data_IF_955746034349
#
_entry.id   IF_955746034349
#
_cell.length_a   1.000
_cell.length_b   1.000
_cell.length_c   1.000
_cell.angle_alpha   90.00
_cell.angle_beta   90.00
_cell.angle_gamma   90.00
#
_symmetry.space_group_name_H-M   'P 1'
#
loop_
_entity.id
_entity.type
_entity.pdbx_description
1 polymer ?
#
# COMPACT_ATOMS: atom_id res chain seq x y z
N UNK A 1 12.85 39.08 -64.39
CA UNK A 1 12.53 39.58 -63.43
C UNK A 1 11.79 38.93 -62.22
N UNK A 2 12.09 37.39 -62.56
CA UNK A 2 11.69 36.29 -61.71
C UNK A 2 12.22 35.22 -61.65
N UNK A 3 13.43 35.58 -61.22
CA UNK A 3 14.73 34.56 -60.40
C UNK A 3 14.72 34.98 -58.77
N UNK A 4 14.56 35.69 -58.14
CA UNK A 4 14.47 36.38 -56.98
C UNK A 4 13.06 35.53 -55.94
N UNK A 5 12.08 35.81 -57.22
CA UNK A 5 10.57 35.31 -56.38
C UNK A 5 9.82 33.82 -56.06
N UNK A 6 11.20 33.13 -57.40
CA UNK A 6 11.28 31.66 -57.19
C UNK A 6 12.05 31.54 -56.18
N UNK A 7 13.23 31.86 -55.85
CA UNK A 7 13.96 31.18 -54.83
C UNK A 7 13.90 31.11 -53.63
N UNK A 8 12.97 32.62 -53.32
CA UNK A 8 12.19 33.13 -51.86
C UNK A 8 11.03 31.67 -51.78
N UNK A 9 10.05 31.26 -52.67
CA UNK A 9 9.21 30.18 -52.75
C UNK A 9 10.23 28.82 -52.06
N UNK A 10 11.01 28.41 -52.71
CA UNK A 10 11.66 27.07 -52.39
C UNK A 10 12.12 27.64 -51.17
N UNK A 11 12.81 28.65 -50.75
CA UNK A 11 13.53 28.78 -49.29
C UNK A 11 12.57 28.67 -48.29
N UNK A 12 11.22 29.12 -48.38
CA UNK A 12 10.23 29.25 -47.48
C UNK A 12 9.38 27.81 -47.75
N UNK A 13 9.26 26.96 -48.91
CA UNK A 13 8.71 25.60 -48.90
C UNK A 13 9.70 24.54 -48.28
N UNK A 14 11.38 24.83 -48.09
CA UNK A 14 12.47 23.89 -47.63
C UNK A 14 12.11 24.18 -45.91
N UNK A 15 11.94 25.65 -45.13
CA UNK A 15 11.86 25.69 -43.67
C UNK A 15 10.36 24.59 -43.74
N UNK A 16 9.48 24.75 -43.80
CA UNK A 16 8.19 24.45 -43.90
C UNK A 16 8.94 23.24 -44.02
N UNK A 17 9.37 22.28 -44.60
CA UNK A 17 9.19 20.69 -44.53
C UNK A 17 10.27 19.98 -43.77
N UNK A 18 11.42 21.28 -42.91
CA UNK A 18 12.09 20.72 -41.92
C UNK A 18 11.56 20.83 -40.22
N UNK A 19 10.42 21.84 -40.12
CA UNK A 19 9.55 21.76 -38.93
C UNK A 19 8.96 20.64 -38.67
N UNK A 20 8.62 19.66 -39.78
CA UNK A 20 7.52 18.71 -39.62
C UNK A 20 8.16 17.60 -39.12
N UNK A 21 9.65 17.39 -39.43
CA UNK A 21 10.15 16.37 -38.68
C UNK A 21 10.76 16.04 -37.25
N UNK A 22 10.78 17.52 -36.52
CA UNK A 22 11.24 17.23 -35.29
C UNK A 22 10.01 16.52 -34.15
N UNK A 23 9.06 15.98 -34.45
CA UNK A 23 8.48 15.89 -33.65
C UNK A 23 7.63 14.38 -33.61
N UNK A 24 8.16 13.44 -33.79
CA UNK A 24 8.35 11.45 -34.07
C UNK A 24 9.34 11.23 -32.59
N UNK A 25 9.55 12.05 -32.08
CA UNK A 25 10.67 11.09 -30.54
C UNK A 25 9.85 11.61 -29.73
N UNK A 26 9.04 12.16 -29.52
CA UNK A 26 7.42 12.66 -28.62
C UNK A 26 6.43 11.72 -28.17
N UNK A 27 6.27 11.08 -29.39
CA UNK A 27 5.24 9.83 -29.03
C UNK A 27 5.50 8.71 -28.51
N UNK A 28 6.56 8.42 -28.77
CA UNK A 28 6.87 7.07 -28.49
C UNK A 28 7.27 7.27 -26.87
N UNK A 29 7.65 8.45 -26.23
CA UNK A 29 7.65 8.62 -24.74
C UNK A 29 6.54 8.55 -23.65
N UNK A 30 5.17 9.77 -24.67
CA UNK A 30 4.43 9.82 -24.08
C UNK A 30 3.67 8.22 -24.02
N UNK A 31 3.61 7.63 -25.03
CA UNK A 31 2.84 5.75 -24.78
C UNK A 31 3.55 4.99 -23.65
N UNK A 32 5.18 5.27 -24.05
CA UNK A 32 5.95 4.38 -22.63
C UNK A 32 4.79 5.02 -20.98
N UNK A 33 5.36 6.02 -21.64
CA UNK A 33 4.85 6.86 -20.00
C UNK A 33 3.39 6.71 -19.81
N UNK A 34 2.79 6.58 -20.38
CA UNK A 34 1.21 5.98 -20.20
C UNK A 34 0.85 4.56 -19.98
N UNK A 35 1.61 3.84 -20.68
CA UNK A 35 2.28 2.67 -20.06
C UNK A 35 2.67 1.80 -18.84
N UNK A 36 3.28 2.79 -18.63
CA UNK A 36 4.23 2.74 -17.30
C UNK A 36 3.26 3.28 -15.93
N UNK A 37 2.25 3.50 -16.16
CA UNK A 37 1.59 4.69 -15.34
C UNK A 37 0.09 4.15 -15.15
N UNK A 38 0.08 2.44 -15.40
CA UNK A 38 -0.60 1.35 -15.01
C UNK A 38 0.62 0.83 -13.23
N UNK A 39 -0.54 1.08 -12.32
CA UNK A 39 0.20 0.48 -11.05
C UNK A 39 0.31 -0.83 -11.32
N UNK A 40 1.41 -0.74 -10.80
CA UNK A 40 1.92 -2.72 -10.91
C UNK A 40 1.98 -3.57 -11.80
N UNK A 41 2.07 -2.83 -12.74
CA UNK A 41 2.55 -3.72 -14.32
C UNK A 41 3.35 -3.64 -14.88
N UNK A 42 4.59 -4.90 -13.99
CA UNK A 42 4.96 -5.87 -15.22
C UNK A 42 4.33 -7.22 -14.75
N UNK A 43 4.99 -8.10 -15.67
CA UNK A 43 4.33 -9.32 -15.15
C UNK A 43 5.28 -9.79 -14.17
N UNK A 44 4.87 -9.93 -13.30
CA UNK A 44 5.37 -10.57 -12.20
C UNK A 44 5.35 -12.17 -11.80
N UNK A 45 6.42 -12.47 -12.71
CA UNK A 45 6.52 -14.27 -12.54
C UNK A 45 7.95 -14.84 -12.04
N UNK A 46 8.81 -13.80 -12.22
CA UNK A 46 10.33 -13.91 -11.83
C UNK A 46 10.07 -13.75 -10.30
N UNK A 47 10.03 -15.07 -9.09
CA UNK A 47 10.51 -15.48 -7.74
C UNK A 47 11.57 -14.44 -7.32
N UNK A 48 11.98 -13.65 -6.76
CA UNK A 48 13.20 -13.14 -6.45
C UNK A 48 14.21 -14.09 -6.02
N UNK A 49 15.49 -14.16 -6.75
CA UNK A 49 16.24 -14.93 -6.48
C UNK A 49 17.53 -14.69 -5.67
N UNK A 50 17.65 -13.46 -5.45
CA UNK A 50 18.00 -12.75 -4.06
C UNK A 50 18.37 -12.99 -3.39
N UNK A 51 19.14 -13.48 -1.89
CA UNK A 51 18.99 -14.02 -0.69
C UNK A 51 19.58 -12.66 -0.61
N UNK A 52 19.97 -11.62 -0.54
CA UNK A 52 20.72 -10.24 -0.17
C UNK A 52 19.14 -9.07 0.42
N UNK A 53 18.30 -9.31 -0.70
CA UNK A 53 17.23 -8.29 -0.20
C UNK A 53 16.03 -9.34 0.77
N UNK A 54 15.08 -8.25 1.20
CA UNK A 54 14.29 -9.13 1.87
C UNK A 54 13.17 -8.72 1.09
N UNK A 55 12.41 -9.45 0.92
CA UNK A 55 11.22 -8.99 -0.49
C UNK A 55 9.75 -9.32 0.37
N UNK A 56 8.99 -8.39 -0.62
CA UNK A 56 7.49 -8.15 0.05
C UNK A 56 6.59 -8.88 -1.01
N UNK A 57 5.89 -10.05 -1.36
CA UNK A 57 4.92 -10.48 -2.24
C UNK A 57 3.85 -9.59 -1.74
N UNK A 58 3.79 -8.72 -3.24
CA UNK A 58 1.71 -7.77 -2.77
C UNK A 58 0.82 -8.42 -4.02
N UNK A 59 -0.24 -8.26 -3.80
CA UNK A 59 -1.20 -8.70 -4.64
C UNK A 59 -2.31 -7.49 -4.68
N UNK A 60 -2.19 -6.66 -5.90
CA UNK A 60 -3.25 -5.81 -6.11
C UNK A 60 -3.77 -6.04 -7.43
N UNK A 61 -5.33 -6.10 -6.60
CA UNK A 61 -6.77 -6.54 -7.96
C UNK A 61 -5.90 -7.72 -9.18
N UNK A 62 -6.00 -8.53 -8.38
CA UNK A 62 -5.37 -9.97 -8.81
C UNK A 62 -4.22 -10.32 -9.52
N UNK A 63 -3.00 -9.40 -9.52
CA UNK A 63 -1.95 -8.79 -9.95
C UNK A 63 -0.66 -8.95 -8.96
N UNK A 64 0.02 -9.76 -9.09
CA UNK A 64 1.19 -10.19 -8.32
C UNK A 64 2.36 -9.43 -8.59
N UNK A 65 3.04 -9.07 -7.67
CA UNK A 65 4.56 -8.19 -7.73
C UNK A 65 5.44 -8.63 -6.23
N UNK A 66 6.32 -8.35 -6.45
CA UNK A 66 7.55 -8.27 -5.35
C UNK A 66 8.62 -6.87 -5.30
N UNK A 67 8.04 -6.67 -3.82
CA UNK A 67 8.60 -5.26 -3.68
C UNK A 67 10.05 -5.97 -2.61
N UNK A 68 10.93 -4.94 -2.59
CA UNK A 68 12.22 -5.12 -2.40
C UNK A 68 12.24 -3.92 -0.94
N UNK A 69 12.72 -4.56 0.51
CA UNK A 69 13.09 -3.90 1.28
C UNK A 69 13.91 -2.82 1.00
N UNK A 70 13.81 -1.44 0.99
CA UNK A 70 14.74 -0.86 0.68
C UNK A 70 15.29 -0.17 2.18
N UNK A 71 14.60 0.34 2.77
CA UNK A 71 15.30 0.60 4.11
C UNK A 71 14.16 0.86 5.40
N UNK A 72 14.77 0.95 6.75
CA UNK A 72 13.88 1.04 8.43
C UNK A 72 14.38 1.91 8.39
N UNK A 73 12.55 3.12 8.44
CA UNK A 73 12.89 4.00 9.24
C UNK A 73 12.48 3.57 10.84
N UNK A 74 13.90 4.61 12.09
CA UNK A 74 13.24 4.41 13.18
C UNK A 74 12.19 5.11 13.93
N UNK A 75 11.52 4.41 14.98
CA UNK A 75 10.05 4.91 15.21
C UNK A 75 10.01 4.19 16.52
N UNK A 76 9.16 5.21 17.66
CA UNK A 76 9.07 4.81 18.84
C UNK A 76 8.18 3.59 19.09
N UNK A 77 7.33 3.13 18.17
CA UNK A 77 6.32 2.05 17.59
C UNK A 77 6.64 0.78 17.54
N UNK A 78 7.98 0.79 16.97
CA UNK A 78 8.55 -0.20 15.88
C UNK A 78 9.24 0.17 14.67
N UNK A 79 10.12 0.01 13.96
CA UNK A 79 10.95 -0.04 12.76
C UNK A 79 9.12 0.42 11.59
N UNK A 80 9.65 1.50 10.80
CA UNK A 80 9.09 1.61 9.74
C UNK A 80 10.24 0.73 8.31
N UNK A 81 9.22 -0.24 7.97
CA UNK A 81 9.56 -0.72 6.87
C UNK A 81 9.60 0.21 5.57
N UNK A 82 10.37 0.47 4.74
CA UNK A 82 10.09 0.71 3.39
C UNK A 82 10.53 0.20 2.17
N UNK A 83 9.05 -0.14 1.41
CA UNK A 83 8.98 -1.31 0.38
C UNK A 83 9.25 -0.70 -0.60
N UNK A 84 9.64 -0.95 -1.89
CA UNK A 84 9.72 -0.27 -3.13
C UNK A 84 9.69 -1.38 -4.14
N UNK A 85 8.38 -0.97 -5.14
CA UNK A 85 8.28 -1.62 -6.44
C UNK A 85 9.03 -1.23 -7.56
N UNK A 86 9.40 -2.17 -8.62
CA UNK A 86 10.10 -2.01 -10.29
C UNK A 86 9.18 -0.68 -10.78
N UNK A 87 7.64 -0.57 -10.30
CA UNK A 87 7.28 0.94 -10.70
C UNK A 87 7.16 2.01 -9.92
N UNK A 88 8.12 1.97 -9.25
CA UNK A 88 8.45 3.64 -8.92
C UNK A 88 7.14 3.61 -7.27
N UNK A 89 6.29 2.69 -6.86
CA UNK A 89 5.11 2.46 -5.97
C UNK A 89 6.35 2.68 -4.54
N UNK A 90 5.98 3.43 -3.59
CA UNK A 90 6.36 3.03 -1.73
C UNK A 90 5.37 2.25 -1.06
N UNK A 91 5.86 1.23 -0.39
CA UNK A 91 4.88 1.07 0.42
C UNK A 91 5.09 1.28 2.06
N UNK A 92 4.69 1.85 2.68
CA UNK A 92 5.51 1.96 4.21
C UNK A 92 4.55 0.99 4.81
N UNK A 93 5.43 0.30 5.66
CA UNK A 93 4.67 -0.62 6.83
C UNK A 93 5.04 -0.30 8.08
N UNK A 94 4.17 -0.45 9.70
CA UNK A 94 4.55 -0.25 10.50
C UNK A 94 4.15 -1.57 11.24
N UNK A 95 4.81 -2.59 11.88
CA UNK A 95 4.17 -3.69 12.70
C UNK A 95 2.99 -4.65 11.99
N UNK A 96 3.13 -4.19 10.03
CA UNK A 96 2.26 -4.42 10.07
C UNK A 96 1.03 -4.29 9.15
N UNK A 97 1.10 -3.06 9.71
CA UNK A 97 -0.19 -1.78 9.30
C UNK A 97 0.49 -1.20 8.40
N UNK A 98 -0.59 -0.84 7.32
CA UNK A 98 -0.37 1.07 6.39
C UNK A 98 -0.21 1.91 6.89
N UNK A 99 1.25 2.23 6.74
CA UNK A 99 1.96 3.92 7.64
C UNK A 99 1.99 4.69 6.26
N UNK A 100 2.20 4.35 4.99
CA UNK A 100 1.60 4.92 3.87
C UNK A 100 1.75 4.47 2.54
N UNK A 101 0.94 5.03 1.56
CA UNK A 101 1.45 3.82 0.37
C UNK A 101 1.60 5.32 -0.75
N UNK A 102 1.99 5.03 -1.59
CA UNK A 102 2.14 6.24 -2.95
C UNK A 102 2.86 5.72 -4.13
N UNK A 103 2.42 6.50 -4.84
CA UNK A 103 2.73 5.75 -6.63
C UNK A 103 1.60 5.36 -7.42
N UNK A 104 0.22 5.25 -6.34
CA UNK A 104 -1.07 4.83 -6.75
C UNK A 104 -1.84 6.03 -7.50
N UNK A 105 -3.22 5.98 -7.92
CA UNK A 105 -4.06 6.79 -8.01
C UNK A 105 -5.13 7.55 -7.10
N UNK A 106 -4.92 6.56 -6.26
CA UNK A 106 -5.14 7.09 -4.41
C UNK A 106 -4.11 6.66 -3.71
N UNK A 107 -3.98 7.72 -2.82
CA UNK A 107 -2.30 7.31 -2.03
C UNK A 107 -3.01 8.18 -0.29
N UNK A 108 -1.97 7.18 0.52
CA UNK A 108 -2.22 7.44 1.94
C UNK A 108 -0.82 8.33 2.34
N UNK A 109 -0.52 9.37 2.34
CA UNK A 109 0.84 10.28 2.21
C UNK A 109 1.35 10.12 3.44
N UNK A 110 0.67 10.03 4.67
CA UNK A 110 0.56 9.82 6.03
C UNK A 110 -0.56 9.14 7.13
N UNK A 111 -0.03 8.11 7.84
CA UNK A 111 -1.06 7.25 8.10
C UNK A 111 -0.48 7.48 9.89
N UNK A 112 -1.06 8.24 11.32
CA UNK A 112 -0.49 8.13 12.47
C UNK A 112 -1.22 6.51 13.28
N UNK A 113 -0.28 6.05 13.82
CA UNK A 113 -0.43 4.52 14.15
C UNK A 113 -0.07 4.59 15.58
N UNK A 114 0.44 5.95 16.33
CA UNK A 114 0.97 5.87 17.79
C UNK A 114 0.00 5.39 18.74
N UNK A 115 -1.22 5.35 18.48
CA UNK A 115 -2.25 4.72 19.84
C UNK A 115 -2.54 3.13 19.38
N UNK A 116 -1.86 2.92 17.70
CA UNK A 116 -2.44 1.09 17.77
C UNK A 116 -1.48 0.28 18.64
N UNK A 117 -2.48 -0.19 18.89
CA UNK A 117 -2.08 -1.98 20.31
C UNK A 117 -1.12 -2.36 19.03
N UNK A 118 0.11 -2.79 20.45
CA UNK A 118 1.24 -3.93 20.00
C UNK A 118 0.17 -5.71 19.72
N UNK A 119 1.25 -6.09 19.00
CA UNK A 119 0.40 -7.59 18.81
C UNK A 119 0.89 -8.43 20.27
N UNK A 120 1.88 -7.91 20.49
CA UNK A 120 2.09 -9.20 21.84
C UNK A 120 1.43 -8.70 22.66
N UNK A 121 0.72 -7.30 22.62
CA UNK A 121 -0.37 -7.17 24.01
C UNK A 121 -1.48 -7.56 23.90
N UNK A 122 -2.13 -7.31 21.94
CA UNK A 122 -3.20 -8.52 22.08
C UNK A 122 -3.14 -9.79 22.37
N UNK A 123 -2.03 -10.40 21.77
CA UNK A 123 -1.98 -12.19 22.52
C UNK A 123 -1.37 -11.69 23.65
N UNK A 124 -1.25 -11.18 24.74
CA UNK A 124 -0.88 -11.75 25.90
C UNK A 124 -2.29 -11.58 26.56
N UNK A 125 -2.98 -10.78 26.05
CA UNK A 125 -4.83 -10.70 26.64
C UNK A 125 -5.40 -11.84 26.57
N UNK A 126 -4.61 -12.29 24.89
CA UNK A 126 -5.85 -13.31 24.44
C UNK A 126 -5.50 -14.49 25.13
N UNK A 127 -4.40 -15.02 25.29
CA UNK A 127 -3.76 -15.91 26.84
C UNK A 127 -4.64 -16.11 27.76
N UNK A 128 -5.09 -14.94 28.54
CA UNK A 128 -5.36 -14.91 29.83
C UNK A 128 -6.73 -14.83 29.76
N UNK A 129 -7.47 -14.59 28.60
CA UNK A 129 -8.66 -14.82 28.62
C UNK A 129 -9.83 -15.09 27.21
N UNK A 130 -10.73 -16.10 27.52
CA UNK A 130 -11.11 -16.94 26.64
C UNK A 130 -12.11 -16.21 25.72
N UNK A 131 -12.62 -14.80 26.36
CA UNK A 131 -12.94 -13.95 25.53
C UNK A 131 -13.17 -12.63 25.63
N UNK A 132 -11.88 -11.85 25.03
CA UNK A 132 -11.05 -10.85 25.50
C UNK A 132 -11.49 -9.77 24.52
N UNK A 133 -12.05 -8.63 25.93
CA UNK A 133 -12.68 -7.39 25.23
C UNK A 133 -12.26 -6.79 23.57
N UNK A 134 -12.21 -6.18 22.58
CA UNK A 134 -11.98 -6.02 21.56
C UNK A 134 -11.09 -4.55 21.53
N UNK A 135 -9.76 -4.46 20.99
CA UNK A 135 -8.92 -3.40 21.25
C UNK A 135 -9.53 -2.33 20.72
N UNK A 136 -9.59 -0.90 21.25
CA UNK A 136 -10.50 0.27 20.16
C UNK A 136 -9.64 1.68 20.22
N UNK A 137 -9.07 1.45 19.16
CA UNK A 137 -8.23 2.40 18.70
C UNK A 137 -8.16 3.65 17.88
N UNK A 138 -7.61 4.80 17.56
CA UNK A 138 -7.96 5.86 16.95
C UNK A 138 -6.73 6.00 15.71
N UNK A 139 -6.95 5.81 13.92
CA UNK A 139 -6.19 6.20 13.24
C UNK A 139 -6.45 7.27 12.17
N UNK A 140 -5.36 8.11 12.32
CA UNK A 140 -5.70 9.49 11.68
C UNK A 140 -4.62 8.88 10.15
N UNK A 141 -5.17 9.11 8.73
CA UNK A 141 -4.90 9.23 7.87
C UNK A 141 -4.86 10.53 6.69
N UNK A 142 -3.57 11.03 5.74
CA UNK A 142 -4.16 11.98 4.87
C UNK A 142 -4.24 11.45 3.53
N UNK A 143 -5.36 11.36 2.98
CA UNK A 143 -5.63 10.70 1.35
C UNK A 143 -5.64 11.87 0.21
N UNK A 144 -4.95 11.15 -0.95
CA UNK A 144 -4.57 12.12 -2.08
C UNK A 144 -4.73 11.16 -3.38
N UNK A 145 -5.60 11.82 -4.25
CA UNK A 145 -5.93 13.22 -4.56
C UNK A 145 -6.56 14.17 -3.68
N UNK A 146 -7.15 15.22 -3.94
CA UNK A 146 -8.38 15.51 -3.11
C UNK A 146 -7.84 16.44 -1.87
N UNK A 147 -6.58 16.15 -1.26
CA UNK A 147 -5.83 16.96 0.36
C UNK A 147 -7.12 16.35 1.62
N UNK A 148 -6.90 15.63 1.32
CA UNK A 148 -7.80 15.24 2.47
C UNK A 148 -7.26 14.82 4.03
N UNK A 149 -7.38 15.69 4.50
CA UNK A 149 -5.95 15.77 5.71
C UNK A 149 -6.84 15.52 7.18
N UNK A 150 -6.64 14.54 8.23
CA UNK A 150 -6.74 14.27 9.11
C UNK A 150 -7.77 13.44 9.33
N UNK A 151 -8.10 12.59 8.34
CA UNK A 151 -9.17 11.98 8.76
C UNK A 151 -9.07 10.84 9.57
N UNK A 152 -10.31 10.82 10.66
CA UNK A 152 -9.81 10.15 11.82
C UNK A 152 -10.84 8.68 11.40
N UNK A 153 -10.43 7.50 11.83
CA UNK A 153 -11.27 5.87 11.98
C UNK A 153 -11.24 5.44 13.05
N UNK A 154 -11.74 5.29 13.79
CA UNK A 154 -11.63 4.11 15.13
C UNK A 154 -12.22 2.70 14.65
N UNK A 155 -11.15 2.36 15.19
CA UNK A 155 -11.07 1.19 14.58
C UNK A 155 -10.68 -0.18 15.65
N UNK A 156 -11.39 -1.38 15.66
CA UNK A 156 -11.37 -2.38 16.85
C UNK A 156 -11.07 -3.56 16.28
N UNK A 157 -9.65 -4.34 17.19
CA UNK A 157 -9.26 -5.16 16.48
C UNK A 157 -9.82 -6.61 17.22
N UNK A 158 -10.33 -7.08 16.44
CA UNK A 158 -10.35 -8.67 17.26
C UNK A 158 -10.36 -10.24 16.71
N UNK A 159 -9.81 -10.77 17.26
CA UNK A 159 -9.40 -12.14 16.90
C UNK A 159 -10.86 -12.82 15.81
N UNK A 160 -9.99 -13.51 14.86
CA UNK A 160 -11.02 -14.17 14.26
C UNK A 160 -10.15 -15.65 13.03
N UNK A 161 -11.54 -16.57 13.06
CA UNK A 161 -10.89 -17.87 12.55
C UNK A 161 -10.07 -17.49 11.14
N UNK A 162 -9.20 -18.49 11.04
CA UNK A 162 -8.62 -18.72 9.46
C UNK A 162 -9.44 -18.59 8.34
N UNK A 163 -9.46 -17.84 7.79
CA UNK A 163 -9.94 -17.94 6.30
C UNK A 163 -9.70 -19.13 5.61
N UNK A 164 -10.75 -19.45 4.62
CA UNK A 164 -10.67 -21.12 4.28
C UNK A 164 -9.73 -21.32 3.39
N UNK A 165 -9.32 -20.30 2.70
CA UNK A 165 -8.37 -20.08 1.43
C UNK A 165 -7.75 -18.99 1.67
N UNK A 166 -6.51 -18.84 2.64
CA UNK A 166 -5.99 -17.21 2.35
C UNK A 166 -5.06 -17.73 1.34
N UNK A 167 -4.92 -16.55 0.78
CA UNK A 167 -3.27 -16.02 -0.55
C UNK A 167 -2.15 -16.06 0.55
N UNK A 168 -1.54 -17.02 1.24
CA UNK A 168 -0.28 -17.20 1.80
C UNK A 168 0.25 -18.70 1.10
N UNK A 169 1.45 -18.58 0.81
CA UNK A 169 2.54 -19.65 0.20
C UNK A 169 3.49 -19.51 1.27
N UNK A 170 4.05 -20.78 1.52
CA UNK A 170 5.56 -21.16 1.68
C UNK A 170 5.40 -21.10 3.62
N UNK A 171 4.31 -20.75 4.00
CA UNK A 171 3.96 -20.85 5.30
C UNK A 171 3.22 -21.69 6.40
N UNK A 172 3.67 -22.41 7.26
CA UNK A 172 2.65 -22.83 8.29
C UNK A 172 1.40 -22.65 8.66
N UNK A 173 0.12 -22.31 8.26
CA UNK A 173 -1.05 -21.76 8.49
C UNK A 173 -1.68 -22.14 10.17
N UNK A 174 -1.45 -23.29 10.71
CA UNK A 174 -1.46 -23.75 11.98
C UNK A 174 -0.67 -22.91 13.14
N UNK A 175 0.58 -22.31 12.06
CA UNK A 175 1.10 -21.09 13.14
C UNK A 175 0.42 -20.09 13.66
N UNK A 176 -0.32 -19.89 12.68
CA UNK A 176 -1.10 -18.20 12.02
C UNK A 176 -1.90 -17.83 12.98
N UNK A 177 -2.48 -16.81 13.91
CA UNK A 177 -3.53 -16.43 14.49
C UNK A 177 -3.48 -15.13 13.83
N UNK A 178 -5.01 -15.29 13.35
CA UNK A 178 -5.51 -14.56 12.74
C UNK A 178 -6.62 -13.49 13.39
N UNK A 179 -6.56 -12.07 12.89
CA UNK A 179 -7.31 -10.83 13.44
C UNK A 179 -7.88 -10.44 12.25
N UNK A 180 -8.85 -9.78 12.39
CA UNK A 180 -9.91 -8.60 12.09
C UNK A 180 -9.74 -7.43 12.67
N UNK A 181 -9.59 -6.20 11.61
CA UNK A 181 -9.27 -4.82 12.31
C UNK A 181 -10.42 -3.77 11.05
N UNK A 182 -11.55 -3.50 12.13
CA UNK A 182 -12.53 -3.30 11.01
C UNK A 182 -12.83 -1.65 11.76
N UNK A 183 -13.39 -0.64 11.08
CA UNK A 183 -14.02 0.83 11.41
C UNK A 183 -15.35 0.56 12.35
N UNK A 184 -15.80 1.07 13.60
CA UNK A 184 -16.50 1.22 13.97
C UNK A 184 -17.02 2.58 14.31
N UNK A 185 -18.65 2.37 14.17
CA UNK A 185 -19.26 3.86 14.28
C UNK A 185 -19.05 4.14 15.77
N UNK A 186 -18.75 5.09 16.62
CA UNK A 186 -19.02 5.58 18.07
C UNK A 186 -20.41 5.92 18.09
N UNK A 187 -21.43 5.21 19.16
CA UNK A 187 -22.64 5.65 18.80
C UNK A 187 -23.19 7.29 19.62
N UNK A 188 -21.92 7.53 20.56
CA UNK A 188 -22.03 8.61 20.94
C UNK A 188 -21.36 9.64 20.46
N UNK A 189 -20.96 9.95 19.29
CA UNK A 189 -20.10 10.83 18.03
C UNK A 189 -21.61 11.48 17.22
N UNK A 190 -22.88 11.91 17.95
CA UNK A 190 -24.05 12.35 17.82
C UNK A 190 -23.58 14.05 17.94
N UNK A 191 -22.48 14.42 17.80
CA UNK A 191 -22.20 15.86 17.46
C UNK A 191 -22.53 16.58 15.79
N UNK A 192 -23.24 17.48 15.80
CA UNK A 192 -23.83 17.88 14.31
C UNK A 192 -22.36 17.96 13.64
N UNK A 193 -21.20 18.53 14.36
CA UNK A 193 -20.07 18.64 13.65
C UNK A 193 -19.39 17.41 13.00
N UNK A 194 -19.59 16.14 13.75
CA UNK A 194 -19.41 14.85 13.26
C UNK A 194 -20.23 14.31 12.54
N UNK A 195 -21.58 14.34 12.50
CA UNK A 195 -21.97 14.32 11.15
C UNK A 195 -21.76 15.24 9.54
N UNK A 196 -21.47 16.62 10.02
CA UNK A 196 -21.11 16.90 8.72
C UNK A 196 -19.30 16.74 8.08
N UNK A 197 -18.84 16.25 9.22
CA UNK A 197 -17.22 15.99 8.69
C UNK A 197 -17.57 14.24 8.37
N UNK A 198 -18.43 12.82 8.98
CA UNK A 198 -18.03 12.11 8.49
C UNK A 198 -19.34 11.58 7.40
N UNK A 199 -20.21 12.82 6.71
CA UNK A 199 -20.50 13.05 5.48
C UNK A 199 -19.43 13.15 4.20
N UNK A 200 -18.37 13.95 4.69
CA UNK A 200 -17.23 13.79 3.62
C UNK A 200 -16.08 12.67 3.58
N UNK A 201 -16.41 11.71 4.71
CA UNK A 201 -15.60 11.07 4.67
C UNK A 201 -16.33 9.08 4.41
N UNK A 202 -17.83 8.89 4.30
CA UNK A 202 -18.68 8.29 4.59
C UNK A 202 -17.76 7.25 3.46
N UNK A 203 -17.11 6.87 3.06
CA UNK A 203 -16.27 5.77 2.74
C UNK A 203 -15.94 4.71 3.51
N UNK A 204 -16.79 3.92 3.57
CA UNK A 204 -16.49 2.42 4.78
C UNK A 204 -15.08 1.59 3.97
N UNK A 205 -14.37 1.64 4.46
CA UNK A 205 -13.69 0.67 4.06
C UNK A 205 -13.48 -0.86 4.10
N UNK A 206 -13.42 -1.71 3.67
CA UNK A 206 -13.21 -3.21 4.05
C UNK A 206 -12.47 -3.06 5.02
N UNK A 207 -12.88 -4.27 6.01
CA UNK A 207 -11.89 -4.87 7.29
C UNK A 207 -10.67 -5.23 6.72
N UNK A 208 -9.84 -4.72 7.52
CA UNK A 208 -8.33 -4.93 7.37
C UNK A 208 -7.70 -6.40 7.59
N UNK A 209 -7.24 -7.55 7.82
CA UNK A 209 -7.07 -8.79 7.98
C UNK A 209 -5.79 -8.83 8.01
N UNK A 210 -5.15 -9.73 9.71
CA UNK A 210 -3.53 -9.91 9.87
C UNK A 210 -3.52 -11.38 9.88
N UNK A 211 -2.66 -12.09 9.50
CA UNK A 211 -2.06 -13.60 10.57
C UNK A 211 -0.46 -13.03 11.29
N UNK A 212 -0.68 -13.33 11.97
CA UNK A 212 0.35 -13.39 12.99
C UNK A 212 1.24 -14.40 13.67
N UNK A 213 2.40 -14.10 13.96
CA UNK A 213 3.26 -15.74 14.20
C UNK A 213 3.82 -15.03 15.04
N UNK A 214 3.89 -16.24 16.13
CA UNK A 214 5.19 -15.85 17.36
C UNK A 214 6.32 -16.29 16.82
N UNK A 215 7.64 -15.82 16.78
CA UNK A 215 8.88 -16.10 16.28
C UNK A 215 9.76 -15.89 17.68
N UNK A 216 10.05 -16.53 18.33
CA UNK A 216 10.97 -17.01 19.80
C UNK A 216 9.73 -15.55 20.58
N UNK A 217 10.92 -14.60 21.02
CA UNK A 217 10.04 -14.16 22.02
C UNK A 217 9.33 -12.50 21.14
N UNK A 218 9.48 -12.50 19.77
CA UNK A 218 8.66 -11.40 19.17
C UNK A 218 7.52 -11.72 18.46
N UNK A 219 6.39 -10.79 18.44
CA UNK A 219 5.48 -11.19 17.31
C UNK A 219 5.67 -10.30 16.05
N UNK A 220 5.22 -11.12 14.65
CA UNK A 220 5.65 -10.64 13.31
C UNK A 220 4.48 -11.03 12.48
N UNK A 221 4.04 -9.83 12.05
CA UNK A 221 2.68 -10.31 10.98
C UNK A 221 3.66 -10.66 9.73
N UNK A 222 2.90 -11.89 9.31
CA UNK A 222 3.49 -12.52 7.80
C UNK A 222 2.44 -12.15 7.22
N UNK A 223 1.18 -11.93 7.20
CA UNK A 223 0.40 -11.43 5.72
C UNK A 223 -0.13 -10.65 6.92
N UNK A 224 -0.88 -9.49 5.65
CA UNK A 224 -2.03 -8.72 5.60
C UNK A 224 -2.98 -8.64 4.41
N UNK A 225 -4.12 -8.35 4.67
CA UNK A 225 -5.12 -7.94 3.57
C UNK A 225 -5.25 -6.23 4.15
N UNK A 226 -5.44 -5.50 3.61
CA UNK A 226 -5.52 -3.76 3.71
C UNK A 226 -6.55 -3.03 2.52
N UNK A 227 -7.19 -2.38 2.68
CA UNK A 227 -7.56 -1.32 1.93
C UNK A 227 -7.41 0.11 1.60
N UNK A 228 -7.27 0.70 0.65
CA UNK A 228 -6.87 2.35 1.27
C UNK A 228 -7.96 2.95 0.24
N UNK A 229 -8.71 2.45 -0.90
CA UNK A 229 -10.33 2.64 -0.69
C UNK A 229 -11.10 1.37 -1.21
N UNK A 230 -12.42 1.45 -1.71
CA UNK A 230 -13.36 0.59 -1.59
C UNK A 230 -12.67 -0.88 -2.36
N UNK A 231 -12.49 0.09 -3.67
CA UNK A 231 -12.04 -0.77 -4.88
C UNK A 231 -10.62 -0.88 -4.81
N UNK A 232 -9.56 -0.41 -4.06
CA UNK A 232 -7.88 -0.22 -3.80
C UNK A 232 -7.90 -1.69 -3.02
N UNK A 233 -8.13 -2.68 -2.47
CA UNK A 233 -6.91 -3.41 -1.78
C UNK A 233 -6.08 -4.25 -2.03
N UNK A 234 -4.92 -4.56 -1.53
CA UNK A 234 -3.87 -5.25 -1.76
C UNK A 234 -3.52 -6.28 -0.46
N UNK A 235 -3.36 -7.66 -0.66
CA UNK A 235 -2.41 -8.32 0.11
C UNK A 235 -1.08 -8.34 0.13
N UNK A 236 -0.73 -8.53 1.34
CA UNK A 236 0.71 -8.85 1.20
C UNK A 236 1.60 -9.69 2.22
N UNK A 237 2.53 -10.29 1.71
CA UNK A 237 3.07 -11.49 2.55
C UNK A 237 4.53 -11.52 2.46
N UNK A 238 4.78 -11.44 3.60
CA UNK A 238 6.57 -11.63 3.86
C UNK A 238 7.10 -13.00 3.13
N UNK A 239 7.61 -12.41 2.07
CA UNK A 239 8.88 -13.69 1.46
C UNK A 239 9.73 -14.14 1.66
N UNK A 240 9.58 -15.17 2.11
CA UNK A 240 10.89 -16.43 2.40
C UNK A 240 10.98 -15.96 4.22
N UNK A 241 9.76 -15.45 4.55
CA UNK A 241 9.23 -15.41 6.26
C UNK A 241 9.96 -16.05 7.35
N UNK A 242 10.15 -17.75 6.66
CA UNK A 242 10.83 -18.56 7.69
C UNK A 242 12.16 -18.58 7.83
N UNK A 243 12.60 -17.54 6.85
CA UNK A 243 14.31 -17.27 6.85
C UNK A 243 14.67 -15.81 7.57
N UNK A 244 13.57 -15.16 8.15
CA UNK A 244 14.02 -13.97 8.79
C UNK A 244 15.02 -14.25 10.12
N UNK A 245 16.25 -14.59 9.93
CA UNK A 245 17.07 -13.79 10.90
C UNK A 245 17.04 -12.67 11.02
N UNK A 246 16.58 -11.92 11.65
CA UNK A 246 17.28 -10.48 12.10
C UNK A 246 17.92 -10.94 13.20
N UNK A 247 18.95 -10.11 12.90
CA UNK A 247 20.13 -9.85 13.38
C UNK A 247 20.04 -9.53 14.84
#
# INVERSE_FOLDING_TARGET
>A
MDLRVSLRRVLVTCILLVCVSSCSTGMETVLTTLKESQPFYRPASVKPNNSRYQYLRVVLNDKETFLALGYEDPSPKGPIEVWYSSAQQVLKIQNGRLKGITGLNTEWSQVDLSLAPAWDEILSQLAKNAHPLPYRWVRTRDEMPGYKVGIQEQLEVTPMASPSRPDIREVDLQKLIWFEEKKVNDPNQNSLINKIVNWATKEDLPASRYAVMKQGARTVVVYSEQCIKKDICFKWQRWNAPQLKYP
#
